data_IF_159342932700
#
_entry.id   IF_159342932700
#
_cell.length_a   1.000
_cell.length_b   1.000
_cell.length_c   1.000
_cell.angle_alpha   90.00
_cell.angle_beta   90.00
_cell.angle_gamma   90.00
#
_symmetry.space_group_name_H-M   'P 1'
#
loop_
_entity.id
_entity.type
_entity.pdbx_description
1 polymer ?
#
# COMPACT_ATOMS: atom_id res chain seq x y z
N UNK A 1 -16.23 -4.36 50.82
CA UNK A 1 -15.02 -5.27 51.21
C UNK A 1 -15.31 -5.75 49.61
N UNK A 2 -14.00 -5.75 48.98
CA UNK A 2 -12.82 -6.97 48.01
C UNK A 2 -14.45 -7.37 46.82
N UNK A 3 -13.97 -7.02 45.44
CA UNK A 3 -13.08 -7.46 44.39
C UNK A 3 -13.20 -8.58 44.40
N UNK A 4 -13.36 -9.21 43.57
CA UNK A 4 -12.79 -10.03 42.05
C UNK A 4 -13.57 -9.73 40.87
N UNK A 5 -12.95 -9.62 39.52
CA UNK A 5 -11.61 -9.67 39.01
C UNK A 5 -11.57 -10.07 37.59
N UNK A 6 -10.82 -9.54 37.11
CA UNK A 6 -10.32 -9.56 35.26
C UNK A 6 -11.63 -9.18 34.10
N UNK A 7 -10.61 -8.52 33.29
CA UNK A 7 -9.47 -9.15 32.83
C UNK A 7 -8.08 -8.44 32.64
N UNK A 8 -6.95 -8.90 32.85
CA UNK A 8 -5.41 -8.19 32.84
C UNK A 8 -5.75 -8.46 30.94
N UNK A 9 -6.27 -7.55 29.83
CA UNK A 9 -5.61 -7.53 28.60
C UNK A 9 -3.83 -7.31 28.88
N UNK A 10 -3.02 -8.37 28.74
CA UNK A 10 -2.23 -8.55 27.86
C UNK A 10 -1.21 -7.57 27.10
N UNK A 11 -1.08 -5.99 28.33
CA UNK A 11 -0.90 -4.75 27.65
C UNK A 11 0.88 -5.36 26.31
N UNK A 12 0.20 -5.78 25.24
CA UNK A 12 0.54 -5.40 24.10
C UNK A 12 1.43 -4.22 24.24
N UNK A 13 3.15 -4.20 24.05
CA UNK A 13 3.51 -3.00 24.72
C UNK A 13 3.34 -2.16 23.02
N UNK A 14 2.20 -1.54 23.09
CA UNK A 14 1.97 -1.17 21.73
C UNK A 14 2.67 0.14 21.53
N UNK A 15 3.77 0.08 20.68
CA UNK A 15 4.26 1.28 20.72
C UNK A 15 4.19 2.06 19.30
N UNK A 16 3.83 2.89 20.09
CA UNK A 16 3.09 4.05 19.18
C UNK A 16 4.41 5.26 18.75
N UNK A 17 3.54 6.15 17.85
CA UNK A 17 4.58 7.44 17.57
C UNK A 17 3.86 8.55 17.58
N UNK A 18 4.45 9.35 18.61
CA UNK A 18 3.86 10.81 18.84
C UNK A 18 3.80 12.02 18.28
N UNK A 19 2.06 12.15 17.48
CA UNK A 19 2.02 13.01 16.37
C UNK A 19 2.98 14.30 16.60
N UNK A 20 3.71 14.73 17.88
CA UNK A 20 4.04 16.02 17.69
C UNK A 20 5.33 16.19 17.60
N UNK A 21 6.36 14.94 18.43
CA UNK A 21 7.71 14.97 18.32
C UNK A 21 8.47 13.22 17.05
N UNK A 22 7.61 12.58 17.10
CA UNK A 22 7.52 11.31 16.15
C UNK A 22 8.41 10.16 16.61
N UNK A 23 9.01 10.26 18.26
CA UNK A 23 9.47 9.52 18.70
C UNK A 23 8.27 8.17 19.23
N UNK A 24 9.19 7.49 19.19
CA UNK A 24 8.33 6.24 19.58
C UNK A 24 8.49 6.14 21.00
N UNK A 25 7.26 6.29 21.18
CA UNK A 25 6.48 5.98 22.84
C UNK A 25 5.93 4.41 22.80
N UNK A 26 6.14 4.09 24.39
CA UNK A 26 5.28 3.55 24.98
C UNK A 26 3.93 3.76 25.50
N UNK A 27 2.86 3.05 25.32
CA UNK A 27 1.61 3.44 25.47
C UNK A 27 1.64 3.16 27.25
N UNK A 28 1.99 4.10 27.86
CA UNK A 28 1.51 4.39 29.61
C UNK A 28 -0.31 4.01 29.86
N UNK A 29 -0.31 4.24 31.04
CA UNK A 29 -1.08 4.56 31.69
C UNK A 29 -1.92 6.29 31.55
N UNK A 30 -0.94 6.53 31.48
CA UNK A 30 -0.90 8.35 31.15
C UNK A 30 -0.91 8.41 29.84
N UNK A 31 -2.03 9.17 28.87
CA UNK A 31 -2.59 9.36 27.79
C UNK A 31 -1.12 10.59 27.28
N UNK A 32 -0.05 10.73 27.58
CA UNK A 32 0.67 11.90 27.18
C UNK A 32 2.21 11.10 26.94
N UNK A 33 2.79 11.58 25.83
CA UNK A 33 3.94 11.47 25.15
C UNK A 33 5.28 11.44 26.66
N UNK A 34 6.40 10.62 26.59
CA UNK A 34 7.35 10.67 27.89
C UNK A 34 8.32 11.76 27.21
N UNK A 35 8.18 11.84 25.92
CA UNK A 35 9.21 12.58 25.45
C UNK A 35 8.98 13.95 24.99
N UNK A 36 7.81 14.50 25.05
CA UNK A 36 7.40 15.76 24.45
C UNK A 36 6.44 16.53 25.37
N UNK A 37 5.77 15.68 26.28
CA UNK A 37 4.37 16.07 26.77
C UNK A 37 2.60 15.89 25.54
N UNK A 38 3.45 15.37 24.45
CA UNK A 38 2.21 15.98 23.55
C UNK A 38 1.47 14.96 23.93
N UNK A 39 0.04 14.95 24.07
CA UNK A 39 -1.22 13.75 23.73
C UNK A 39 -1.44 13.15 23.11
N UNK A 40 -1.13 11.51 23.34
CA UNK A 40 -1.55 10.32 22.90
C UNK A 40 -3.23 10.19 22.46
N UNK A 41 -4.01 10.51 23.51
CA UNK A 41 -5.19 10.23 23.30
C UNK A 41 -6.02 10.30 21.56
N UNK A 42 -5.57 11.30 21.25
CA UNK A 42 -6.03 10.97 19.60
C UNK A 42 -5.44 10.06 19.13
N UNK A 43 -4.17 9.61 19.24
CA UNK A 43 -3.77 8.25 18.63
C UNK A 43 -4.77 6.96 18.96
N UNK A 44 -4.82 7.27 20.14
CA UNK A 44 -5.45 6.10 20.92
C UNK A 44 -6.69 6.06 20.55
N UNK A 45 -7.52 6.63 20.24
CA UNK A 45 -9.13 7.15 20.05
C UNK A 45 -9.26 7.09 18.99
N UNK A 46 -8.43 7.38 17.67
CA UNK A 46 -8.72 8.16 16.45
C UNK A 46 -8.77 6.95 15.16
N UNK A 47 -8.13 5.65 15.50
CA UNK A 47 -8.17 4.55 14.39
C UNK A 47 -8.92 3.96 14.32
N UNK A 48 -9.84 3.20 13.66
CA UNK A 48 -10.72 1.87 13.72
C UNK A 48 -9.76 0.70 13.33
N UNK A 49 -9.43 0.07 14.07
CA UNK A 49 -8.71 -1.96 14.18
C UNK A 49 -7.61 -1.98 14.14
N UNK A 50 -6.89 -3.35 14.27
CA UNK A 50 -5.61 -3.29 14.65
C UNK A 50 -4.21 -2.39 14.24
N UNK A 51 -3.79 -1.35 15.29
CA UNK A 51 -2.45 -0.58 14.98
C UNK A 51 -1.46 -1.25 14.25
N UNK A 52 -0.95 -0.92 13.20
CA UNK A 52 0.13 -1.47 12.78
C UNK A 52 1.46 -1.84 13.67
N UNK A 53 1.85 -2.75 13.42
CA UNK A 53 3.17 -3.51 13.92
C UNK A 53 4.01 -2.33 14.13
N UNK A 54 5.37 -2.08 14.63
CA UNK A 54 6.65 -1.32 14.30
C UNK A 54 7.25 -1.63 13.36
N UNK A 55 7.86 -1.10 12.65
CA UNK A 55 9.08 -1.31 11.22
C UNK A 55 10.41 -2.16 12.24
N UNK A 56 10.85 -2.73 11.21
CA UNK A 56 10.13 -3.79 10.08
C UNK A 56 9.25 -4.73 10.38
N UNK A 57 8.44 -4.16 9.72
CA UNK A 57 6.99 -5.23 8.90
C UNK A 57 7.39 -6.08 7.97
N UNK A 58 6.75 -7.75 8.37
CA UNK A 58 6.85 -8.58 6.98
C UNK A 58 5.30 -8.11 6.47
N UNK A 59 5.58 -8.39 5.07
CA UNK A 59 4.57 -8.38 4.06
C UNK A 59 4.38 -9.57 3.86
N UNK A 60 3.10 -9.82 3.84
CA UNK A 60 2.74 -11.66 3.02
C UNK A 60 2.78 -11.31 1.46
N UNK A 61 3.16 -12.51 1.12
CA UNK A 61 2.73 -12.45 -0.67
C UNK A 61 1.57 -11.94 -1.17
N UNK A 62 0.83 -12.12 -0.75
CA UNK A 62 -0.66 -11.61 -0.95
C UNK A 62 -0.51 -9.88 -1.25
N UNK A 63 0.03 -9.14 0.46
CA UNK A 63 -0.19 -7.56 0.38
C UNK A 63 1.01 -7.26 -0.59
N UNK A 64 2.03 -7.41 -0.71
CA UNK A 64 3.19 -7.73 -1.68
C UNK A 64 2.57 -7.03 -3.91
N UNK A 65 1.59 -8.32 -3.60
CA UNK A 65 1.00 -8.52 -4.96
C UNK A 65 -0.27 -7.75 -5.22
N UNK A 66 -0.94 -6.98 -4.31
CA UNK A 66 -1.58 -6.12 -3.73
C UNK A 66 -1.28 -5.04 -4.71
N UNK A 67 -0.11 -4.40 -4.20
CA UNK A 67 0.15 -3.05 -4.50
C UNK A 67 1.21 -2.71 -5.69
N UNK A 68 1.68 -4.68 -6.17
CA UNK A 68 2.63 -4.32 -7.14
C UNK A 68 1.46 -5.39 -8.67
N UNK A 69 0.68 -3.74 -9.14
CA UNK A 69 0.21 -4.13 -10.52
C UNK A 69 0.54 -3.39 -11.78
N UNK A 70 0.60 -4.05 -12.42
CA UNK A 70 0.55 -3.51 -14.00
C UNK A 70 -0.71 -2.41 -13.97
N UNK A 71 -0.38 -1.36 -14.80
CA UNK A 71 -1.70 -0.30 -14.88
C UNK A 71 -2.50 -0.96 -16.04
N UNK A 72 -1.98 -1.88 -16.85
CA UNK A 72 -2.92 -2.74 -18.03
C UNK A 72 -2.94 -4.17 -17.39
N UNK A 73 -3.84 -4.65 -16.57
CA UNK A 73 -3.40 -6.16 -16.99
C UNK A 73 -3.32 -7.06 -18.26
N UNK A 74 -4.41 -6.37 -19.47
CA UNK A 74 -4.71 -7.28 -20.43
C UNK A 74 -3.31 -7.00 -21.26
N UNK A 75 -3.34 -5.67 -21.32
CA UNK A 75 -1.60 -5.17 -22.41
C UNK A 75 -0.81 -6.02 -21.56
N UNK A 76 -0.18 -5.90 -20.63
CA UNK A 76 0.30 -6.80 -19.99
C UNK A 76 0.73 -8.51 -20.46
N UNK A 77 -0.77 -9.01 -20.18
CA UNK A 77 -0.66 -10.68 -20.38
C UNK A 77 -0.35 -10.57 -22.00
N UNK A 78 -1.33 -9.77 -22.94
CA UNK A 78 -0.41 -9.45 -24.42
C UNK A 78 1.16 -9.70 -24.93
N UNK A 79 1.31 -8.57 -23.75
CA UNK A 79 2.28 -8.32 -24.46
C UNK A 79 3.92 -9.39 -24.13
N UNK A 80 3.29 -10.29 -22.77
CA UNK A 80 4.02 -11.31 -22.42
C UNK A 80 3.61 -12.35 -23.24
N UNK A 81 2.57 -12.93 -24.03
CA UNK A 81 2.21 -13.88 -24.57
C UNK A 81 3.08 -13.23 -26.12
N UNK A 82 3.02 -12.39 -26.75
CA UNK A 82 4.09 -12.25 -27.67
C UNK A 82 5.10 -12.52 -27.89
N UNK A 83 5.78 -11.43 -26.76
CA UNK A 83 7.06 -11.89 -25.79
C UNK A 83 7.65 -12.98 -26.12
N UNK A 84 7.02 -14.17 -25.42
CA UNK A 84 7.20 -15.25 -25.04
C UNK A 84 7.40 -16.08 -26.73
N UNK A 85 5.85 -16.00 -27.45
CA UNK A 85 6.34 -16.49 -29.24
C UNK A 85 7.47 -16.46 -29.63
N UNK A 86 7.55 -14.80 -29.70
CA UNK A 86 9.12 -13.99 -30.81
C UNK A 86 10.48 -14.52 -29.96
N UNK A 87 10.33 -14.99 -28.80
CA UNK A 87 11.23 -15.56 -28.24
C UNK A 87 11.81 -16.94 -28.29
N UNK A 88 10.46 -17.88 -28.50
CA UNK A 88 10.60 -19.05 -28.95
C UNK A 88 11.14 -19.47 -30.03
N UNK A 89 10.30 -18.35 -31.20
CA UNK A 89 10.70 -18.51 -32.44
C UNK A 89 12.24 -18.22 -33.23
N UNK A 90 12.73 -17.65 -32.09
CA UNK A 90 14.51 -17.49 -32.25
C UNK A 90 15.50 -18.24 -32.65
N UNK A 91 15.54 -19.54 -32.14
CA UNK A 91 16.44 -20.41 -32.03
C UNK A 91 15.96 -21.45 -33.45
N UNK A 92 14.88 -21.43 -33.89
CA UNK A 92 14.30 -21.97 -35.22
C UNK A 92 14.75 -21.33 -36.41
N UNK A 93 14.18 -19.78 -36.37
CA UNK A 93 14.80 -18.65 -37.58
C UNK A 93 16.21 -18.81 -37.50
N UNK A 94 16.99 -18.88 -36.48
CA UNK A 94 18.99 -18.82 -36.44
C UNK A 94 18.96 -20.53 -37.04
N UNK A 95 18.66 -21.66 -36.51
CA UNK A 95 19.11 -22.81 -37.02
C UNK A 95 18.58 -23.63 -38.07
N UNK A 96 17.01 -23.42 -38.59
CA UNK A 96 16.74 -23.72 -39.36
C UNK A 96 15.75 -22.75 -40.71
N UNK A 97 15.46 -21.59 -40.40
CA UNK A 97 14.15 -21.34 -41.38
C UNK A 97 14.81 -18.73 -41.44
N UNK A 98 15.65 -18.53 -41.88
CA UNK A 98 16.02 -17.55 -41.64
C UNK A 98 14.85 -16.36 -42.13
N UNK A 99 14.06 -16.47 -43.15
CA UNK A 99 12.63 -15.60 -43.47
C UNK A 99 11.79 -16.24 -41.58
N UNK A 100 11.76 -16.61 -41.47
CA UNK A 100 10.96 -16.76 -39.51
C UNK A 100 12.17 -15.73 -38.43
N UNK A 101 13.03 -15.16 -38.58
CA UNK A 101 13.61 -14.09 -38.06
C UNK A 101 12.75 -12.95 -38.17
N UNK A 102 12.57 -12.00 -38.96
CA UNK A 102 11.24 -10.86 -39.10
C UNK A 102 9.83 -11.39 -38.59
N UNK A 103 9.39 -11.65 -38.39
CA UNK A 103 8.38 -12.30 -37.53
C UNK A 103 8.52 -12.27 -35.80
N UNK A 104 9.72 -13.38 -35.63
CA UNK A 104 9.85 -13.33 -34.56
C UNK A 104 10.42 -11.86 -33.62
N UNK A 105 11.02 -11.03 -34.43
CA UNK A 105 11.61 -9.84 -34.44
C UNK A 105 10.45 -9.11 -34.02
N UNK A 106 9.54 -9.30 -35.45
CA UNK A 106 8.38 -8.13 -34.61
C UNK A 106 7.73 -8.47 -33.63
N UNK A 107 7.70 -9.83 -33.72
CA UNK A 107 6.36 -10.30 -32.24
C UNK A 107 7.07 -9.90 -31.01
N UNK A 108 8.68 -10.19 -30.83
CA UNK A 108 9.34 -10.35 -29.36
C UNK A 108 9.27 -8.91 -29.46
N UNK A 109 9.73 -7.59 -30.57
CA UNK A 109 9.48 -5.74 -30.25
C UNK A 109 8.61 -5.82 -30.15
N UNK A 110 6.77 -5.92 -30.27
CA UNK A 110 5.63 -5.77 -30.11
C UNK A 110 5.21 -6.19 -28.60
N UNK A 111 5.67 -7.77 -28.49
CA UNK A 111 5.53 -7.72 -27.20
C UNK A 111 6.40 -6.49 -25.81
N UNK A 112 7.58 -6.57 -26.19
CA UNK A 112 8.26 -6.08 -25.38
C UNK A 112 7.98 -4.56 -25.20
N UNK A 113 7.31 -4.09 -26.17
CA UNK A 113 6.94 -2.32 -25.94
C UNK A 113 5.52 -2.65 -25.17
N UNK A 114 4.86 -3.38 -25.35
CA UNK A 114 3.61 -3.30 -24.86
C UNK A 114 3.67 -3.81 -23.64
N UNK A 115 4.44 -4.75 -23.54
CA UNK A 115 5.10 -4.80 -21.72
C UNK A 115 5.36 -3.63 -20.70
N UNK A 116 6.30 -2.64 -21.76
CA UNK A 116 6.86 -1.55 -20.87
C UNK A 116 5.72 -1.09 -20.71
N UNK A 117 4.90 -0.24 -21.95
CA UNK A 117 3.73 0.41 -21.75
C UNK A 117 2.71 0.24 -20.72
N UNK A 118 2.66 -1.30 -20.54
CA UNK A 118 1.49 -1.72 -19.42
C UNK A 118 2.19 -1.93 -18.27
N UNK A 119 3.35 -1.05 -18.04
CA UNK A 119 4.03 -0.69 -16.68
C UNK A 119 5.50 -0.13 -16.60
N UNK A 120 4.66 1.43 -16.67
CA UNK A 120 5.84 2.51 -16.82
C UNK A 120 6.65 2.58 -15.38
N UNK A 121 7.82 3.09 -15.31
CA UNK A 121 9.17 3.22 -14.87
C UNK A 121 8.66 4.15 -13.36
N UNK A 122 7.38 5.26 -13.79
CA UNK A 122 6.89 5.61 -12.67
C UNK A 122 5.86 5.09 -11.67
N UNK A 123 5.28 4.18 -12.21
CA UNK A 123 4.40 3.30 -11.45
C UNK A 123 4.99 2.13 -10.88
N UNK A 124 6.09 1.77 -11.06
CA UNK A 124 7.07 0.87 -10.37
C UNK A 124 7.69 1.74 -9.44
N UNK A 125 8.29 3.01 -9.48
CA UNK A 125 8.75 3.41 -8.48
C UNK A 125 7.70 4.00 -7.06
N UNK A 126 6.55 4.49 -7.72
CA UNK A 126 5.31 4.72 -6.64
C UNK A 126 4.88 3.29 -5.80
N UNK A 127 4.95 2.19 -6.58
CA UNK A 127 4.97 1.19 -6.10
C UNK A 127 5.60 0.40 -5.36
N UNK A 128 7.08 0.87 -5.05
CA UNK A 128 8.07 0.27 -4.53
C UNK A 128 8.18 1.29 -3.20
N UNK A 129 7.96 2.19 -3.38
CA UNK A 129 7.80 3.44 -2.53
C UNK A 129 6.70 3.26 -1.42
N UNK A 130 5.52 2.47 -1.73
CA UNK A 130 4.46 2.16 -1.40
C UNK A 130 4.75 0.94 -0.49
N UNK A 131 5.37 0.23 -0.80
CA UNK A 131 5.91 -1.14 -0.41
C UNK A 131 7.31 -0.98 0.72
N UNK A 132 7.75 0.30 0.48
CA UNK A 132 9.00 0.83 1.37
C UNK A 132 8.13 1.71 2.42
N UNK A 133 7.38 2.44 2.60
CA UNK A 133 6.26 2.73 3.15
C UNK A 133 5.55 1.29 4.52
N UNK A 134 4.92 0.82 3.87
CA UNK A 134 4.29 -0.20 4.04
C UNK A 134 5.33 -1.24 5.02
N UNK A 135 6.76 -1.63 4.32
CA UNK A 135 7.41 -2.16 5.48
C UNK A 135 8.52 -1.29 6.25
N UNK A 136 8.64 -0.16 6.17
CA UNK A 136 9.14 0.57 7.37
C UNK A 136 9.02 1.98 7.73
N UNK A 137 7.25 2.10 6.93
CA UNK A 137 7.05 3.71 7.47
C UNK A 137 6.44 3.48 9.20
N UNK A 138 6.76 4.72 9.44
CA UNK A 138 5.84 4.81 10.97
C UNK A 138 4.63 5.05 11.24
N UNK A 139 3.60 4.95 12.03
CA UNK A 139 2.46 4.61 12.01
C UNK A 139 1.41 6.24 12.29
N UNK A 140 0.78 6.66 11.64
CA UNK A 140 -0.13 8.03 11.68
C UNK A 140 -1.16 7.84 11.69
N UNK A 141 -2.38 8.60 12.82
CA UNK A 141 -3.80 8.35 12.39
C UNK A 141 -4.14 9.22 11.43
N UNK A 142 -4.96 9.29 10.59
CA UNK A 142 -5.47 10.00 9.28
C UNK A 142 -6.92 9.88 9.13
N UNK A 143 -7.50 11.15 8.60
CA UNK A 143 -8.88 11.32 8.33
C UNK A 143 -8.95 11.08 7.12
N UNK A 144 -10.34 10.32 6.60
CA UNK A 144 -10.82 10.13 5.72
C UNK A 144 -11.56 11.66 4.86
N UNK A 145 -10.82 12.44 3.87
CA UNK A 145 -11.77 13.52 3.76
C UNK A 145 -12.53 13.06 2.41
N UNK A 146 -12.13 12.08 1.16
CA UNK A 146 -13.26 11.79 0.21
C UNK A 146 -13.05 9.98 -0.11
N UNK A 147 -14.82 9.44 -0.17
CA UNK A 147 -14.24 7.81 -0.76
C UNK A 147 -14.96 8.41 -1.48
N UNK A 148 -14.15 8.25 -3.40
CA UNK A 148 -14.69 7.58 -4.16
C UNK A 148 -15.02 6.19 -4.26
N UNK A 149 -16.00 6.13 -5.73
CA UNK A 149 -16.30 4.50 -5.68
C UNK A 149 -16.72 4.33 -6.93
N UNK A 150 -15.81 3.49 -7.74
CA UNK A 150 -15.20 3.29 -8.94
C UNK A 150 -15.68 1.64 -9.05
N UNK A 151 -16.48 1.59 -10.26
CA UNK A 151 -16.71 -0.39 -10.35
C UNK A 151 -15.99 -0.20 -11.51
N UNK A 152 -15.18 -0.96 -11.46
CA UNK A 152 -14.19 -1.76 -12.13
C UNK A 152 -14.24 -3.15 -12.38
N UNK A 153 -15.17 -3.71 -13.80
CA UNK A 153 -14.99 -4.56 -14.28
C UNK A 153 -14.22 -6.00 -13.73
N UNK A 154 -12.69 -5.35 -14.23
CA UNK A 154 -11.67 -6.25 -14.35
C UNK A 154 -11.56 -6.56 -12.59
N UNK A 155 -11.69 -6.46 -11.63
CA UNK A 155 -11.08 -6.37 -10.29
C UNK A 155 -12.42 -7.56 -9.77
N UNK A 156 -11.66 -8.63 -9.24
CA UNK A 156 -12.91 -9.25 -8.32
C UNK A 156 -14.00 -9.27 -7.55
N UNK A 157 -13.46 -8.20 -6.70
CA UNK A 157 -14.40 -7.54 -5.61
C UNK A 157 -15.64 -6.39 -6.85
N UNK A 158 -15.25 -6.15 -8.04
CA UNK A 158 -16.39 -5.58 -8.99
C UNK A 158 -16.28 -3.36 -8.72
N UNK A 159 -15.43 -3.84 -7.60
CA UNK A 159 -15.43 -1.85 -6.89
C UNK A 159 -14.14 -1.80 -6.23
N UNK A 160 -13.80 -0.39 -6.86
CA UNK A 160 -12.59 0.16 -5.94
C UNK A 160 -12.70 1.11 -5.34
N UNK A 161 -12.52 1.22 -4.01
CA UNK A 161 -12.42 2.69 -3.58
C UNK A 161 -11.16 3.21 -4.00
N UNK A 162 -11.42 4.91 -4.10
CA UNK A 162 -10.17 6.16 -4.07
C UNK A 162 -10.35 6.40 -2.97
N UNK A 163 -9.66 6.41 -1.92
CA UNK A 163 -9.76 6.70 -0.54
C UNK A 163 -8.72 8.20 -0.68
N UNK A 164 -9.24 9.29 -0.18
CA UNK A 164 -7.96 10.67 -0.13
C UNK A 164 -8.68 10.67 1.40
N UNK A 165 -7.41 10.89 2.50
CA UNK A 165 -7.18 11.45 3.31
C UNK A 165 -6.08 12.22 4.01
N UNK A 166 -6.38 12.90 5.07
CA UNK A 166 -5.53 13.81 5.56
C UNK A 166 -4.92 13.03 7.31
N UNK A 167 -3.65 13.69 7.26
CA UNK A 167 -2.69 13.13 8.73
C UNK A 167 -1.95 13.98 8.79
N UNK A 168 -1.79 14.12 10.39
CA UNK A 168 -0.79 15.25 10.65
C UNK A 168 0.47 14.70 11.00
N UNK A 169 1.85 15.17 10.88
CA UNK A 169 3.07 15.06 11.03
C UNK A 169 3.79 16.41 11.41
N UNK A 170 4.49 15.93 12.47
CA UNK A 170 5.26 17.40 13.17
C UNK A 170 4.38 18.78 13.09
N UNK A 171 2.88 18.52 13.16
CA UNK A 171 2.04 19.98 13.36
C UNK A 171 2.03 20.43 11.67
N UNK A 172 2.06 19.54 10.53
CA UNK A 172 2.43 19.78 8.90
C UNK A 172 0.87 18.82 8.60
N UNK A 173 -0.07 19.37 8.22
CA UNK A 173 -0.76 18.63 7.59
C UNK A 173 -1.01 18.07 5.94
N UNK A 174 -0.93 16.56 6.03
CA UNK A 174 -0.60 16.01 4.45
C UNK A 174 -1.45 15.12 4.18
N UNK A 175 -1.46 15.12 2.57
CA UNK A 175 -3.08 14.70 1.98
C UNK A 175 -2.25 13.59 1.24
N UNK A 176 -3.41 12.28 1.31
CA UNK A 176 -2.65 11.07 1.07
C UNK A 176 -3.63 10.56 0.05
N UNK A 177 -3.87 10.29 -1.27
CA UNK A 177 -4.90 9.63 -2.33
C UNK A 177 -4.48 8.36 -2.85
N UNK A 178 -5.44 7.25 -2.24
CA UNK A 178 -5.06 5.66 -2.88
C UNK A 178 -6.15 5.09 -2.80
N UNK A 179 -5.89 4.57 -4.50
CA UNK A 179 -7.09 3.29 -4.74
C UNK A 179 -6.92 2.30 -3.96
N UNK A 180 -8.14 1.40 -2.76
CA UNK A 180 -7.97 0.51 -2.58
C UNK A 180 -9.03 -0.39 -2.65
N UNK A 181 -9.01 -1.46 -3.60
CA UNK A 181 -9.80 -2.65 -4.27
C UNK A 181 -10.22 -3.26 -2.54
N UNK A 182 -10.14 -2.88 -1.70
CA UNK A 182 -10.68 -3.60 -0.20
C UNK A 182 -12.31 -3.75 -0.14
N UNK A 183 -12.92 -4.83 0.33
CA UNK A 183 -14.36 -4.14 0.35
C UNK A 183 -14.39 -3.42 1.45
N UNK A 184 -13.78 -3.58 2.80
CA UNK A 184 -14.19 -2.74 4.10
C UNK A 184 -13.93 -1.41 3.90
N UNK A 185 -12.80 -1.22 2.55
CA UNK A 185 -12.53 0.30 2.15
C UNK A 185 -13.69 1.23 1.43
N UNK A 186 -14.41 0.38 0.54
CA UNK A 186 -15.55 0.14 -0.18
C UNK A 186 -17.02 1.04 1.18
N UNK A 187 -16.59 0.54 2.02
CA UNK A 187 -17.93 0.54 3.29
C UNK A 187 -17.98 1.76 3.94
N UNK A 188 -16.63 2.46 3.68
CA UNK A 188 -16.05 3.75 4.96
C UNK A 188 -16.74 4.75 4.08
N UNK A 189 -16.68 5.88 5.09
CA UNK A 189 -17.59 7.20 5.07
C UNK A 189 -16.16 7.97 5.33
N UNK A 190 -16.11 9.54 4.69
CA UNK A 190 -15.81 10.84 5.00
C UNK A 190 -15.90 10.89 6.44
N UNK A 191 -14.79 11.44 7.01
CA UNK A 191 -14.54 11.83 8.18
C UNK A 191 -14.21 10.28 9.34
N UNK A 192 -14.07 9.34 8.70
CA UNK A 192 -13.83 8.53 9.66
C UNK A 192 -12.44 8.40 9.14
N UNK A 193 -12.22 7.88 10.62
CA UNK A 193 -10.36 7.74 11.22
C UNK A 193 -9.96 6.23 10.59
N UNK A 194 -8.44 6.54 10.50
CA UNK A 194 -7.89 5.50 9.89
C UNK A 194 -6.41 5.62 10.68
N UNK A 195 -5.84 4.04 9.89
CA UNK A 195 -4.35 3.76 10.31
C UNK A 195 -3.44 3.97 8.94
N UNK A 196 -2.72 5.21 8.59
CA UNK A 196 -1.80 5.11 7.81
C UNK A 196 -0.44 5.33 8.19
N UNK A 197 0.58 4.65 7.07
CA UNK A 197 2.33 4.27 7.61
C UNK A 197 2.89 5.55 6.42
N UNK A 198 3.83 6.16 6.89
CA UNK A 198 4.61 7.19 6.21
C UNK A 198 5.78 6.81 6.89
N UNK A 199 6.79 7.13 5.81
CA UNK A 199 8.46 7.27 5.57
C UNK A 199 8.51 8.65 6.24
N UNK A 200 9.32 8.43 7.43
CA UNK A 200 9.93 9.17 7.92
C UNK A 200 10.91 10.35 7.81
N UNK A 201 11.79 9.53 6.65
CA UNK A 201 12.58 10.28 5.79
C UNK A 201 11.42 11.37 4.88
N UNK A 202 10.21 11.05 4.31
CA UNK A 202 9.72 11.77 3.22
C UNK A 202 8.07 11.54 3.47
N UNK A 203 7.64 12.21 4.63
CA UNK A 203 6.42 11.75 4.83
C UNK A 203 5.18 12.09 3.77
N UNK A 204 5.55 12.61 2.95
CA UNK A 204 4.59 12.72 1.52
C UNK A 204 4.43 10.97 0.94
N UNK A 205 5.25 10.02 0.96
CA UNK A 205 5.22 8.79 0.92
C UNK A 205 4.22 8.23 1.96
N UNK A 206 3.51 7.74 1.81
CA UNK A 206 2.18 7.34 2.54
C UNK A 206 1.84 6.16 1.93
N UNK A 207 1.03 5.09 3.29
CA UNK A 207 0.20 3.85 2.62
C UNK A 207 -1.20 3.44 3.50
N UNK A 208 -2.41 3.24 3.10
CA UNK A 208 -3.16 2.47 4.15
C UNK A 208 -2.56 2.00 4.75
N UNK A 209 -3.26 1.57 5.86
CA UNK A 209 -3.08 0.41 6.74
C UNK A 209 -4.98 -0.24 6.92
N UNK A 210 -4.72 -1.40 6.73
CA UNK A 210 -4.03 -2.74 6.84
C UNK A 210 -3.74 -2.94 4.95
N UNK A 211 -2.61 -2.68 4.39
CA UNK A 211 -2.78 -3.20 3.80
C UNK A 211 -3.36 -4.83 2.74
N UNK A 212 -4.46 -4.32 1.78
CA UNK A 212 -5.22 -5.44 1.16
C UNK A 212 -4.49 -6.35 0.98
N UNK A 213 -5.53 -7.53 0.88
CA UNK A 213 -5.52 -8.95 0.02
C UNK A 213 -5.40 -8.75 -1.48
#
# INVERSE_FOLDING_TARGET
>A
MQRHGQPTRESVDARLVCPTCAHVVLVGPEERCAECGGSLTEVLRAARGVPPPLPPRALTRAQRQAVWRPASSSRHALGTFLLTVGVLMVPVAVAYLRPLGVPAAILGGLGMVLRRTAWPRALRHEQRQRLRALRWGLPAAAELTRVERDFVPSVKAGSVARLAYVFTVHGELLHGDMPSPHALDVQRRPGERIWVVYLPEDPRVSALWPPGP
#
